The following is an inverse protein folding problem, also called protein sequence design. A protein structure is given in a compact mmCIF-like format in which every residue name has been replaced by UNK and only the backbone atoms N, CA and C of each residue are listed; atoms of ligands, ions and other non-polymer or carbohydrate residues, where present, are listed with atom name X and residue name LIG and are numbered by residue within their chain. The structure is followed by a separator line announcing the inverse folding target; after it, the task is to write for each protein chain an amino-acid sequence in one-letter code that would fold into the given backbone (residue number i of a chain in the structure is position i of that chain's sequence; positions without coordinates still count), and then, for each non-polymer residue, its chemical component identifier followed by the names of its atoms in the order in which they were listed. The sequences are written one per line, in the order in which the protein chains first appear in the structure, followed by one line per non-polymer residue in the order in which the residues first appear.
data_IF_501097547763
#
_entry.id   IF_501097547763
#
_cell.length_a   1.000
_cell.length_b   1.000
_cell.length_c   1.000
_cell.angle_alpha   90.00
_cell.angle_beta   90.00
_cell.angle_gamma   90.00
#
_symmetry.space_group_name_H-M   'P 1'
#
loop_
_entity.id
_entity.type
_entity.pdbx_description
1 polymer ?
#
# COMPACT_ATOMS: atom_id res chain seq x y z
N UNK A 1 -6.25 -30.41 21.79
CA UNK A 1 -5.59 -29.69 20.55
C UNK A 1 -5.71 -29.05 20.14
N UNK A 2 -3.29 -28.51 20.06
CA UNK A 2 -3.26 -26.97 19.79
C UNK A 2 -3.50 -26.81 18.16
N UNK A 3 -4.68 -25.93 18.06
CA UNK A 3 -4.98 -26.01 16.68
C UNK A 3 -3.52 -25.10 16.19
N UNK A 4 -2.37 -25.39 15.71
CA UNK A 4 -1.88 -24.76 14.73
C UNK A 4 -1.96 -23.76 13.85
N UNK A 5 -2.04 -22.72 13.80
CA UNK A 5 -2.45 -21.79 12.56
C UNK A 5 -1.20 -22.20 11.24
N UNK A 6 -1.08 -22.99 10.54
CA UNK A 6 -0.09 -22.59 8.81
C UNK A 6 -0.01 -21.84 8.74
N UNK A 7 0.60 -20.67 8.55
CA UNK A 7 0.60 -19.17 7.40
C UNK A 7 1.42 -19.70 6.78
N UNK A 8 0.86 -19.47 5.46
CA UNK A 8 1.13 -19.83 4.03
C UNK A 8 1.69 -18.34 3.34
N UNK A 9 3.46 -18.54 3.78
CA UNK A 9 4.23 -17.44 3.75
C UNK A 9 4.41 -17.02 2.03
N UNK A 10 4.28 -18.12 1.34
CA UNK A 10 4.19 -17.79 -0.32
C UNK A 10 2.98 -16.89 -0.62
N UNK A 11 1.86 -16.89 -0.29
CA UNK A 11 0.69 -16.46 -0.45
C UNK A 11 0.98 -15.19 0.34
N UNK A 12 1.17 -14.86 1.48
CA UNK A 12 1.66 -13.70 1.88
C UNK A 12 2.75 -12.67 1.57
N UNK A 13 3.69 -13.22 1.04
CA UNK A 13 4.94 -12.60 -0.30
C UNK A 13 3.49 -11.95 -1.61
N UNK A 14 3.10 -12.93 -2.11
CA UNK A 14 2.36 -12.56 -3.55
C UNK A 14 1.17 -11.16 -3.06
N UNK A 15 0.65 -11.55 -1.86
CA UNK A 15 -0.34 -10.56 -1.21
C UNK A 15 0.40 -9.04 -1.53
N UNK A 16 1.61 -8.83 -0.63
CA UNK A 16 2.61 -7.52 -0.19
C UNK A 16 2.90 -7.37 -1.71
N UNK A 17 3.47 -8.35 -2.75
CA UNK A 17 3.26 -8.06 -4.03
C UNK A 17 2.45 -7.22 -4.51
N UNK A 18 1.05 -7.70 -4.52
CA UNK A 18 -0.24 -7.18 -4.83
C UNK A 18 -0.28 -5.75 -4.51
N UNK A 19 -0.17 -5.81 -3.25
CA UNK A 19 -0.57 -4.77 -2.80
C UNK A 19 0.60 -3.16 -3.16
N UNK A 20 1.70 -3.57 -3.54
CA UNK A 20 2.90 -2.71 -3.92
C UNK A 20 2.65 -2.35 -5.43
N UNK A 21 1.93 -3.06 -6.27
CA UNK A 21 1.60 -2.72 -7.56
C UNK A 21 0.25 -1.79 -7.54
N UNK A 22 -0.54 -2.20 -6.71
CA UNK A 22 -1.86 -1.10 -6.30
C UNK A 22 -0.99 0.12 -5.76
N UNK A 23 -0.11 0.34 -5.04
CA UNK A 23 0.56 1.71 -4.71
C UNK A 23 1.25 2.37 -5.97
N UNK A 24 1.58 1.45 -6.67
CA UNK A 24 2.23 1.70 -7.83
C UNK A 24 0.96 2.37 -8.56
N UNK A 25 -0.04 1.47 -9.53
CA UNK A 25 -0.96 2.38 -9.99
C UNK A 25 -1.68 3.53 -9.63
N UNK A 26 -2.14 3.31 -7.79
CA UNK A 26 -2.67 4.49 -7.09
C UNK A 26 -1.42 6.25 -7.31
N UNK A 27 -0.50 5.78 -7.52
CA UNK A 27 0.58 6.58 -7.54
C UNK A 27 0.66 7.34 -8.86
N UNK A 28 0.77 6.65 -9.43
CA UNK A 28 0.29 7.19 -10.92
C UNK A 28 -0.74 8.08 -11.43
N UNK A 29 -2.02 7.57 -10.77
CA UNK A 29 -3.29 8.28 -10.86
C UNK A 29 -3.17 9.86 -10.04
N UNK A 30 -2.16 9.49 -8.61
CA UNK A 30 -2.14 10.97 -8.14
C UNK A 30 -1.21 11.95 -8.98
N UNK A 31 0.01 11.07 -9.71
CA UNK A 31 0.38 12.55 -10.42
C UNK A 31 -0.28 12.78 -11.89
N UNK A 32 -1.25 12.06 -12.14
CA UNK A 32 -2.26 12.58 -13.27
C UNK A 32 -3.12 13.55 -12.70
N UNK A 33 -3.50 13.69 -11.21
CA UNK A 33 -4.43 14.90 -10.61
C UNK A 33 -3.16 15.92 -10.08
N UNK A 34 -2.54 15.64 -10.02
CA UNK A 34 -0.89 16.90 -9.47
C UNK A 34 -1.08 17.45 -11.05
N UNK A 35 -0.94 16.82 -11.91
CA UNK A 35 -0.22 17.56 -13.31
C UNK A 35 -1.56 17.81 -13.98
N UNK A 36 -2.84 17.78 -13.87
CA UNK A 36 -4.28 18.33 -14.61
C UNK A 36 -4.74 19.10 -13.47
N UNK A 37 -4.30 20.17 -12.60
CA UNK A 37 -5.17 20.74 -12.03
C UNK A 37 -5.72 22.03 -12.33
N UNK A 38 -6.90 21.97 -12.09
CA UNK A 38 -8.04 23.63 -12.66
C UNK A 38 -7.98 24.41 -11.66
N UNK A 39 -6.73 25.30 -12.41
CA UNK A 39 -6.74 26.74 -11.55
C UNK A 39 -8.59 27.42 -12.48
N UNK A 40 -8.23 28.70 -10.68
CA UNK A 40 -8.71 29.91 -11.18
C UNK A 40 -8.81 30.90 -12.51
N UNK A 41 -7.68 30.51 -13.15
CA UNK A 41 -7.63 31.33 -14.66
C UNK A 41 -8.35 30.53 -15.35
N UNK A 42 -8.32 29.30 -15.32
CA UNK A 42 -9.07 28.12 -16.67
C UNK A 42 -10.73 28.49 -16.23
N UNK A 43 -11.06 28.96 -15.24
CA UNK A 43 -12.59 29.16 -15.15
C UNK A 43 -13.09 30.23 -15.59
N UNK A 44 -12.63 31.36 -16.10
CA UNK A 44 -12.44 32.51 -16.60
C UNK A 44 -13.18 34.23 -15.47
N UNK A 45 -13.15 34.62 -15.61
CA UNK A 45 -13.15 36.35 -14.68
C UNK A 45 -14.59 36.09 -13.82
N UNK A 46 -15.93 35.70 -14.55
CA UNK A 46 -16.75 35.69 -13.49
C UNK A 46 -17.14 34.36 -12.91
N UNK A 47 -16.07 33.49 -12.85
CA UNK A 47 -15.90 31.78 -12.32
C UNK A 47 -15.05 32.00 -11.01
N UNK A 48 -13.79 32.73 -11.42
CA UNK A 48 -12.43 32.67 -10.76
C UNK A 48 -12.70 31.83 -8.82
N UNK A 49 -13.69 32.12 -8.35
CA UNK A 49 -14.00 32.08 -7.17
C UNK A 49 -14.63 30.35 -7.42
N UNK A 50 -14.52 30.15 -8.08
CA UNK A 50 -15.64 28.34 -8.46
C UNK A 50 -14.06 27.36 -9.04
N UNK A 51 -13.23 27.92 -10.00
CA UNK A 51 -11.83 27.43 -9.73
C UNK A 51 -11.16 27.52 -8.96
N UNK A 52 -11.04 28.14 -8.27
CA UNK A 52 -9.91 27.94 -6.81
C UNK A 52 -10.86 27.40 -5.73
N UNK A 53 -11.94 26.69 -6.06
CA UNK A 53 -12.52 25.68 -4.94
C UNK A 53 -12.45 24.28 -5.90
N UNK A 54 -12.47 24.45 -7.08
CA UNK A 54 -11.93 22.70 -8.03
C UNK A 54 -10.77 22.68 -7.57
N UNK A 55 -9.64 23.88 -7.75
CA UNK A 55 -8.06 23.86 -7.61
C UNK A 55 -8.02 22.99 -6.06
N UNK A 56 -8.40 23.54 -4.71
CA UNK A 56 -8.32 23.17 -3.40
C UNK A 56 -8.88 22.04 -3.15
N UNK A 57 -9.92 21.34 -4.08
CA UNK A 57 -11.03 19.90 -4.16
C UNK A 57 -9.68 19.16 -4.83
N UNK A 58 -8.97 19.14 -5.97
CA UNK A 58 -7.79 18.81 -6.59
C UNK A 58 -6.95 18.24 -5.93
N UNK A 59 -6.16 19.03 -5.02
CA UNK A 59 -5.16 19.24 -3.69
C UNK A 59 -5.56 18.46 -3.08
N UNK A 60 -6.62 18.36 -2.31
CA UNK A 60 -6.75 17.26 -1.11
C UNK A 60 -7.26 15.86 -1.76
N UNK A 61 -7.31 16.18 -3.37
CA UNK A 61 -7.92 14.28 -3.37
C UNK A 61 -5.82 14.02 -3.86
N UNK A 62 -5.47 14.55 -4.26
CA UNK A 62 -3.83 14.56 -4.50
C UNK A 62 -3.30 13.70 -3.31
N UNK A 63 -3.44 14.52 -1.94
CA UNK A 63 -2.99 14.37 -0.87
C UNK A 63 -3.54 13.30 -0.41
N UNK A 64 -4.70 13.06 -0.83
CA UNK A 64 -5.63 11.65 -0.20
C UNK A 64 -4.67 10.44 -1.12
N UNK A 65 -4.64 10.29 -2.04
CA UNK A 65 -4.44 9.59 -3.04
C UNK A 65 -2.49 9.37 -2.46
N UNK A 66 -1.82 10.57 -1.91
CA UNK A 66 -0.76 10.36 -1.70
C UNK A 66 -0.31 9.63 -0.53
N UNK A 67 -1.56 9.82 0.34
CA UNK A 67 -1.71 8.68 1.93
C UNK A 67 -1.86 7.31 1.34
N UNK A 68 -3.29 7.20 1.01
CA UNK A 68 -3.50 6.09 0.56
C UNK A 68 -2.31 4.78 -0.25
N UNK A 69 -1.42 5.51 -1.19
CA UNK A 69 -0.14 4.65 -1.26
C UNK A 69 0.97 4.40 -0.31
N UNK A 70 0.81 5.16 0.43
CA UNK A 70 1.88 5.50 1.65
C UNK A 70 1.50 3.82 2.76
N UNK A 71 0.15 3.92 2.78
CA UNK A 71 -0.51 3.27 3.72
C UNK A 71 -0.46 1.85 3.27
N UNK A 72 -0.50 2.04 1.62
CA UNK A 72 -0.72 0.33 1.27
C UNK A 72 0.60 -0.42 1.02
N UNK A 73 1.67 0.81 0.90
CA UNK A 73 3.27 0.03 0.91
C UNK A 73 3.53 -0.21 2.62
N UNK A 74 3.54 0.33 3.10
CA UNK A 74 3.14 0.13 4.53
C UNK A 74 2.73 -1.28 5.23
N UNK A 75 1.78 -1.18 4.45
CA UNK A 75 0.85 -2.51 4.43
C UNK A 75 1.95 -3.98 3.79
N UNK A 76 2.05 -3.41 2.56
CA UNK A 76 2.89 -4.53 1.95
C UNK A 76 3.87 -4.89 2.89
N UNK A 77 4.67 -4.02 3.52
CA UNK A 77 6.24 -4.35 4.29
C UNK A 77 5.82 -4.63 5.45
N UNK A 78 4.68 -4.90 6.24
CA UNK A 78 4.29 -5.46 7.45
C UNK A 78 4.28 -7.00 6.95
N UNK A 79 3.06 -7.08 5.31
CA UNK A 79 3.06 -8.79 5.43
C UNK A 79 4.33 -9.24 5.03
N UNK A 80 5.32 -8.42 4.47
CA UNK A 80 6.61 -8.75 3.87
C UNK A 80 7.44 -9.69 4.85
N UNK A 81 7.30 -8.37 5.96
CA UNK A 81 8.44 -9.05 7.05
C UNK A 81 7.78 -10.28 7.99
N UNK A 82 6.32 -10.29 7.54
CA UNK A 82 5.67 -11.51 8.80
C UNK A 82 6.25 -12.41 7.80
N UNK A 83 5.73 -12.62 6.39
CA UNK A 83 6.71 -13.82 5.99
C UNK A 83 7.53 -14.34 6.26
N UNK A 84 8.99 -13.47 6.19
CA UNK A 84 10.02 -13.83 6.68
C UNK A 84 9.80 -14.37 7.88
N UNK A 85 9.41 -13.86 8.97
CA UNK A 85 9.46 -13.96 10.17
C UNK A 85 8.79 -15.10 11.01
N UNK A 86 7.45 -15.48 9.95
CA UNK A 86 7.16 -17.22 10.05
C UNK A 86 7.97 -18.10 9.04
N UNK A 87 8.52 -17.59 8.12
CA UNK A 87 9.38 -18.58 7.57
C UNK A 87 10.89 -19.34 8.65
N UNK A 88 11.14 -18.11 8.98
CA UNK A 88 12.09 -18.05 9.99
C UNK A 88 11.76 -19.09 11.30
N UNK A 89 10.58 -19.00 11.75
CA UNK A 89 10.06 -19.78 12.56
C UNK A 89 10.20 -21.41 12.20
N UNK A 90 9.62 -21.29 11.54
CA UNK A 90 9.43 -22.83 10.57
C UNK A 90 10.56 -23.27 10.42
N UNK A 91 11.52 -22.92 9.96
CA UNK A 91 12.49 -23.66 9.76
C UNK A 91 13.31 -24.01 11.18
N UNK A 92 13.49 -22.97 12.71
CA UNK A 92 13.43 -22.97 13.80
C UNK A 92 13.41 -24.16 14.50
N UNK A 93 12.01 -24.41 14.46
CA UNK A 93 10.88 -25.50 14.87
C UNK A 93 11.19 -26.92 14.44
N UNK A 94 11.63 -26.66 13.20
CA UNK A 94 11.99 -27.94 11.93
C UNK A 94 13.17 -28.54 12.12
N UNK A 95 14.36 -27.78 12.27
CA UNK A 95 15.56 -27.96 12.96
C UNK A 95 15.67 -29.01 14.39
N UNK A 96 14.57 -27.96 15.53
CA UNK A 96 14.41 -28.78 17.34
C UNK A 96 13.64 -30.32 17.06
N UNK A 97 13.02 -29.83 15.99
CA UNK A 97 12.42 -31.28 15.49
C UNK A 97 13.18 -32.92 14.93
N UNK A 98 14.33 -32.32 14.08
CA UNK A 98 15.04 -32.92 13.50
C UNK A 98 16.13 -33.52 13.96
N UNK A 99 16.50 -32.55 15.66
CA UNK A 99 17.51 -32.49 16.11
C UNK A 99 16.71 -33.78 17.80
N UNK A 100 15.54 -33.73 18.11
CA UNK A 100 15.38 -34.11 19.29
C UNK A 100 14.87 -36.00 18.95
N UNK A 101 14.89 -36.09 17.41
CA UNK A 101 15.21 -37.60 16.98
C UNK A 101 16.24 -38.16 16.87
N UNK A 102 17.01 -37.88 17.53
CA UNK A 102 18.68 -39.10 17.39
C UNK A 102 18.41 -38.71 18.86
#
# INVERSE_FOLDING_TARGET
MTENVVVDTVALQRLAQSLRNSATEVSTRAKDVHNNQFEAAKAGAAYAAQGAKIHDGLEKVGSWLDHWVQATNATADAFGSASVTYSNTDKENATTLDTGKK
#
